data_IF_513590219739
#
_entry.id   IF_513590219739
#
_cell.length_a   1.000
_cell.length_b   1.000
_cell.length_c   1.000
_cell.angle_alpha   90.00
_cell.angle_beta   90.00
_cell.angle_gamma   90.00
#
_symmetry.space_group_name_H-M   'P 1'
#
loop_
_entity.id
_entity.type
_entity.pdbx_description
1 polymer ?
#
# COMPACT_ATOMS: atom_id res chain seq x y z
N UNK A 1 5.23 -5.09 -7.57
CA UNK A 1 3.83 -5.66 -8.14
C UNK A 1 2.74 -5.89 -7.07
N UNK A 2 3.26 -6.19 -6.26
CA UNK A 2 2.40 -6.71 -5.44
C UNK A 2 1.38 -6.22 -4.37
N UNK A 3 1.68 -4.40 -4.41
CA UNK A 3 1.02 -3.28 -4.19
C UNK A 3 -0.15 -3.08 -4.87
N UNK A 4 -0.13 -2.96 -6.33
CA UNK A 4 -0.79 -2.93 -7.56
C UNK A 4 -1.77 -4.06 -7.36
N UNK A 5 -1.08 -5.30 -7.63
CA UNK A 5 -2.06 -6.54 -7.36
C UNK A 5 -3.41 -6.42 -6.01
N UNK A 6 -2.21 -5.98 -4.94
CA UNK A 6 -3.59 -5.99 -4.18
C UNK A 6 -4.97 -4.80 -4.13
N UNK A 7 -4.46 -3.44 -4.51
CA UNK A 7 -5.31 -2.69 -5.14
C UNK A 7 -6.16 -2.96 -5.61
N UNK A 8 -5.85 -3.53 -6.82
CA UNK A 8 -6.82 -3.74 -8.05
C UNK A 8 -7.92 -4.86 -7.94
N UNK A 9 -7.12 -6.09 -6.74
CA UNK A 9 -8.78 -7.09 -6.29
C UNK A 9 -9.57 -6.12 -5.86
N UNK A 10 -9.63 -5.09 -5.47
CA UNK A 10 -10.59 -4.26 -4.11
C UNK A 10 -11.17 -5.10 -2.95
N UNK A 11 -9.93 -5.81 -2.53
CA UNK A 11 -10.47 -6.52 -0.89
C UNK A 11 -10.79 -5.42 -0.31
N UNK A 12 -11.69 -5.51 0.54
CA UNK A 12 -12.90 -4.86 1.40
C UNK A 12 -11.57 -4.30 2.76
N UNK A 13 -10.52 -4.76 2.61
CA UNK A 13 -9.71 -5.06 3.17
C UNK A 13 -7.81 -5.29 2.79
N UNK A 14 -7.01 -4.02 2.88
CA UNK A 14 -6.28 -4.47 2.18
C UNK A 14 -4.99 -4.74 3.15
N UNK A 15 -3.94 -5.91 3.73
CA UNK A 15 -3.28 -5.65 4.87
C UNK A 15 -1.68 -5.37 4.16
N UNK A 16 -0.62 -4.59 4.25
CA UNK A 16 0.53 -4.07 4.17
C UNK A 16 1.30 -4.26 5.07
N UNK A 17 2.29 -5.25 5.36
CA UNK A 17 3.11 -6.05 6.36
C UNK A 17 4.55 -5.46 5.47
N UNK A 18 5.59 -4.14 6.34
CA UNK A 18 6.35 -3.69 5.62
C UNK A 18 6.78 -3.28 3.86
N UNK A 19 5.78 -3.80 3.03
CA UNK A 19 6.12 -4.01 1.97
C UNK A 19 6.51 -2.03 1.63
N UNK A 20 5.98 -1.08 2.14
CA UNK A 20 6.25 0.23 1.80
C UNK A 20 8.04 0.36 2.37
N UNK A 21 8.88 0.24 2.64
CA UNK A 21 10.28 0.03 2.85
C UNK A 21 10.66 -0.54 2.00
N UNK A 22 10.75 -1.51 1.46
CA UNK A 22 11.24 -2.20 0.04
C UNK A 22 11.43 -1.03 -1.39
N UNK A 23 10.53 -0.09 -1.31
CA UNK A 23 10.55 0.91 -2.50
C UNK A 23 11.51 1.29 -2.51
N UNK A 24 11.45 2.03 -3.82
CA UNK A 24 12.69 3.62 -4.16
C UNK A 24 12.27 4.83 -3.13
N UNK A 25 13.20 5.24 -3.00
CA UNK A 25 12.89 6.31 -2.51
C UNK A 25 12.65 7.78 -3.54
N UNK A 26 11.20 8.49 -2.37
CA UNK A 26 10.19 9.43 -2.98
C UNK A 26 8.70 8.21 -2.95
N UNK A 27 9.11 6.88 -3.65
CA UNK A 27 7.80 6.26 -3.88
C UNK A 27 7.01 5.69 -2.70
N UNK A 28 7.36 5.99 -1.51
CA UNK A 28 6.47 5.08 -0.32
C UNK A 28 5.40 6.67 -0.55
N UNK A 29 5.39 7.39 -0.58
CA UNK A 29 4.25 8.74 -0.86
C UNK A 29 3.27 8.68 -1.85
N UNK A 30 3.83 8.29 -2.61
CA UNK A 30 2.80 7.90 -4.56
C UNK A 30 2.21 6.92 -3.38
N UNK A 31 2.92 5.64 -3.19
CA UNK A 31 2.13 4.70 -2.62
C UNK A 31 0.42 4.88 -1.91
N UNK A 32 1.63 5.50 -0.39
CA UNK A 32 0.58 5.81 0.22
C UNK A 32 -0.60 6.23 -0.35
N UNK A 33 -0.68 7.55 -1.07
CA UNK A 33 -1.76 8.40 -1.76
C UNK A 33 -2.69 8.03 -2.89
N UNK A 34 -2.17 6.52 -3.10
CA UNK A 34 -2.36 5.54 -4.43
C UNK A 34 -3.48 4.16 -3.87
N UNK A 35 -3.33 3.65 -1.83
CA UNK A 35 -4.09 3.32 -1.01
C UNK A 35 -5.15 4.00 -0.60
N UNK A 36 -4.38 5.14 -0.34
CA UNK A 36 -5.90 6.00 0.30
C UNK A 36 -6.99 6.33 -1.07
N UNK A 37 -6.26 6.20 -2.29
CA UNK A 37 -7.77 6.74 -3.07
C UNK A 37 -8.33 5.26 -3.52
N UNK A 38 -7.77 4.21 -3.52
CA UNK A 38 -8.19 3.04 -3.91
C UNK A 38 -8.47 1.46 -2.55
N UNK A 39 -7.85 1.69 -1.79
CA UNK A 39 -8.31 0.76 -1.11
C UNK A 39 -9.93 1.40 -0.13
N UNK A 40 -10.42 0.30 0.43
CA UNK A 40 -12.06 0.56 0.98
C UNK A 40 -11.18 1.10 2.34
N UNK A 41 -10.75 0.10 2.75
CA UNK A 41 -9.75 -0.04 4.37
C UNK A 41 -8.35 -0.85 4.31
N UNK A 42 -7.58 0.17 4.69
CA UNK A 42 -6.37 -0.37 4.48
C UNK A 42 -5.57 -0.51 6.15
N UNK A 43 -4.46 -1.50 6.51
CA UNK A 43 -3.94 -1.66 7.54
C UNK A 43 -2.74 -1.86 6.87
N UNK A 44 -1.64 -0.82 7.48
CA UNK A 44 -0.31 -0.71 7.03
C UNK A 44 0.50 -0.84 8.31
N UNK A 45 1.64 -2.04 8.69
CA UNK A 45 2.60 -1.78 9.02
C UNK A 45 4.04 -1.29 9.13
N UNK A 46 4.22 -0.20 9.23
CA UNK A 46 5.21 0.61 8.68
C UNK A 46 6.68 0.70 10.00
N UNK A 47 7.62 0.42 9.65
CA UNK A 47 8.70 1.05 10.14
C UNK A 47 9.14 2.53 11.00
N UNK A 48 8.94 3.14 11.44
CA UNK A 48 9.80 4.51 12.06
C UNK A 48 10.96 4.87 10.28
#
# INVERSE_FOLDING_TARGET
>A
MFLARALVQRAPLVVLDESLAALDPGTPQIAIARIERRAEAALVIAHP
#
